data_IF_375746573905
#
_entry.id   IF_375746573905
#
_cell.length_a   1.000
_cell.length_b   1.000
_cell.length_c   1.000
_cell.angle_alpha   90.00
_cell.angle_beta   90.00
_cell.angle_gamma   90.00
#
_symmetry.space_group_name_H-M   'P 1'
#
loop_
_entity.id
_entity.type
_entity.pdbx_description
1 polymer ?
#
# COMPACT_ATOMS: atom_id res chain seq x y z
N UNK A 1 55.15 -8.95 -15.31
CA UNK A 1 54.11 -8.53 -15.12
C UNK A 1 52.91 -9.07 -14.88
N UNK A 2 51.79 -9.01 -14.13
CA UNK A 2 50.74 -9.99 -13.39
C UNK A 2 49.40 -9.77 -14.40
N UNK A 3 49.62 -9.51 -15.74
CA UNK A 3 48.54 -8.98 -16.66
C UNK A 3 47.40 -10.03 -16.47
N UNK A 4 47.25 -11.17 -16.39
CA UNK A 4 46.58 -12.51 -16.02
C UNK A 4 45.61 -11.78 -15.33
N UNK A 5 46.77 -11.61 -13.94
CA UNK A 5 45.63 -11.38 -12.54
C UNK A 5 44.39 -9.97 -12.76
N UNK A 6 45.71 -8.89 -13.91
CA UNK A 6 44.57 -7.52 -13.39
C UNK A 6 43.60 -7.85 -14.39
N UNK A 7 43.50 -8.37 -15.26
CA UNK A 7 42.50 -8.96 -16.28
C UNK A 7 41.30 -9.67 -15.76
N UNK A 8 41.83 -11.19 -14.40
CA UNK A 8 40.84 -11.57 -13.65
C UNK A 8 40.08 -10.36 -13.08
N UNK A 9 40.51 -9.71 -12.26
CA UNK A 9 40.17 -8.64 -11.34
C UNK A 9 39.48 -7.76 -11.87
N UNK A 10 39.16 -7.02 -13.14
CA UNK A 10 38.43 -6.44 -14.09
C UNK A 10 37.17 -7.20 -14.36
N UNK A 11 37.41 -8.19 -14.77
CA UNK A 11 35.99 -9.36 -15.00
C UNK A 11 35.38 -9.58 -14.22
N UNK A 12 35.59 -9.91 -12.92
CA UNK A 12 35.14 -10.51 -11.64
C UNK A 12 34.36 -8.92 -11.00
N UNK A 13 35.27 -7.78 -10.92
CA UNK A 13 34.53 -6.40 -10.57
C UNK A 13 33.31 -5.89 -11.41
N UNK A 14 33.22 -6.03 -12.54
CA UNK A 14 32.36 -5.94 -13.84
C UNK A 14 31.02 -7.12 -13.66
N UNK A 15 31.54 -8.35 -13.11
CA UNK A 15 30.47 -9.26 -12.86
C UNK A 15 29.69 -8.82 -11.44
N UNK A 16 30.33 -8.67 -10.64
CA UNK A 16 30.02 -8.13 -9.44
C UNK A 16 29.16 -6.93 -9.28
N UNK A 17 29.60 -6.00 -9.74
CA UNK A 17 28.45 -4.37 -10.31
C UNK A 17 27.27 -4.44 -11.14
N UNK A 18 27.22 -5.91 -12.31
CA UNK A 18 26.37 -6.11 -13.03
C UNK A 18 25.28 -7.10 -11.60
N UNK A 19 25.75 -8.15 -11.44
CA UNK A 19 24.40 -8.61 -10.29
C UNK A 19 24.48 -7.77 -9.29
N UNK A 20 25.05 -6.99 -8.35
CA UNK A 20 25.15 -5.79 -7.60
C UNK A 20 23.58 -5.25 -7.75
N UNK A 21 23.21 -4.79 -9.59
CA UNK A 21 22.50 -3.91 -9.62
C UNK A 21 21.52 -4.53 -9.85
N UNK A 22 21.46 -5.89 -10.70
CA UNK A 22 20.56 -6.83 -11.16
C UNK A 22 19.68 -7.40 -9.61
N UNK A 23 20.49 -7.30 -8.50
CA UNK A 23 19.93 -7.57 -7.21
C UNK A 23 19.26 -6.11 -6.42
N UNK A 24 19.30 -5.17 -6.77
CA UNK A 24 18.85 -3.94 -6.18
C UNK A 24 17.79 -3.94 -7.04
N UNK A 25 17.52 -3.88 -8.77
CA UNK A 25 16.69 -3.85 -8.87
C UNK A 25 15.56 -4.86 -8.53
N UNK A 26 15.74 -5.97 -8.47
CA UNK A 26 15.17 -7.19 -7.92
C UNK A 26 14.82 -6.76 -6.64
N UNK A 27 15.39 -6.20 -5.84
CA UNK A 27 14.91 -5.95 -4.08
C UNK A 27 14.13 -4.89 -3.70
N UNK A 28 14.30 -3.77 -4.87
CA UNK A 28 13.81 -2.56 -4.60
C UNK A 28 12.31 -2.27 -5.19
N UNK A 29 12.05 -3.11 -6.46
CA UNK A 29 10.17 -3.40 -6.87
C UNK A 29 9.51 -4.14 -5.44
N UNK A 30 9.91 -4.70 -4.52
CA UNK A 30 9.03 -5.50 -3.51
C UNK A 30 8.65 -4.29 -2.92
N UNK A 31 7.54 -4.19 -3.23
CA UNK A 31 6.22 -3.29 -3.01
C UNK A 31 6.58 -3.58 -1.00
N UNK A 32 6.43 -2.11 -0.57
CA UNK A 32 6.50 -2.17 0.68
C UNK A 32 4.99 -2.24 1.01
N UNK A 33 4.45 -2.82 1.71
CA UNK A 33 3.19 -3.48 2.19
C UNK A 33 2.62 -1.96 2.91
N UNK A 34 1.59 -1.56 2.58
CA UNK A 34 0.95 -0.38 3.44
C UNK A 34 1.42 -0.38 4.82
N UNK A 35 2.18 0.65 5.30
CA UNK A 35 2.44 0.52 6.53
C UNK A 35 1.46 1.02 7.78
N UNK A 36 0.28 1.85 7.04
CA UNK A 36 -0.88 2.54 7.86
C UNK A 36 -1.86 1.22 8.39
N UNK A 37 -2.09 0.40 8.08
CA UNK A 37 -2.96 -0.76 8.09
C UNK A 37 -3.64 -0.55 9.91
N UNK A 38 -4.44 -0.54 9.81
CA UNK A 38 -4.93 -0.34 11.25
C UNK A 38 -4.95 1.30 11.96
N UNK A 39 -4.69 2.48 11.23
CA UNK A 39 -4.82 3.56 11.62
C UNK A 39 -6.01 4.27 11.52
N UNK A 40 -6.13 4.92 13.05
CA UNK A 40 -7.73 5.62 13.08
C UNK A 40 -7.23 6.77 13.28
N UNK A 41 -7.96 7.94 12.84
CA UNK A 41 -8.14 9.08 13.20
C UNK A 41 -9.93 9.27 13.39
N UNK A 42 -9.90 10.45 13.89
CA UNK A 42 -11.28 11.14 14.61
C UNK A 42 -10.86 12.57 14.41
N UNK A 43 -11.96 13.00 13.70
CA UNK A 43 -11.99 14.52 13.41
C UNK A 43 -13.74 14.78 13.80
N UNK A 44 -14.49 15.73 14.40
CA UNK A 44 -14.91 15.84 15.03
C UNK A 44 -16.21 14.39 14.80
N UNK A 45 -17.26 14.31 13.84
CA UNK A 45 -18.42 13.22 13.80
C UNK A 45 -17.67 12.46 12.72
N UNK A 46 -16.75 12.55 11.92
CA UNK A 46 -15.85 11.68 11.30
C UNK A 46 -15.04 10.51 12.06
N UNK A 47 -14.93 9.13 11.58
CA UNK A 47 -14.19 8.07 12.04
C UNK A 47 -13.37 8.00 10.90
N UNK A 48 -12.34 7.80 10.53
CA UNK A 48 -11.35 7.27 9.36
C UNK A 48 -10.75 5.93 10.19
N UNK A 49 -11.01 5.01 9.31
CA UNK A 49 -10.11 3.40 9.45
C UNK A 49 -8.98 3.58 8.11
N UNK A 50 -7.70 2.99 8.15
CA UNK A 50 -6.77 2.97 7.13
C UNK A 50 -6.70 1.22 7.20
N UNK A 51 -7.31 0.18 6.16
CA UNK A 51 -7.23 -1.33 5.87
C UNK A 51 -6.73 -1.76 4.95
N UNK A 52 -5.81 -3.21 5.05
CA UNK A 52 -5.20 -3.60 3.78
C UNK A 52 -6.01 -4.36 3.63
N UNK A 53 -6.12 -4.04 2.08
CA UNK A 53 -7.22 -5.09 1.45
C UNK A 53 -6.26 -6.33 0.53
N UNK A 54 -5.34 -5.91 -0.42
CA UNK A 54 -4.49 -6.69 -1.11
C UNK A 54 -2.72 -6.35 -0.68
N UNK A 55 -1.80 -6.73 -1.20
CA UNK A 55 -0.55 -6.18 -0.39
C UNK A 55 -0.24 -4.79 -1.01
N UNK A 56 -0.86 -4.79 -2.04
CA UNK A 56 -0.78 -3.05 -2.53
C UNK A 56 -1.37 -2.35 -3.21
N UNK A 57 -2.90 -2.73 -2.18
CA UNK A 57 -4.04 -1.94 -2.18
C UNK A 57 -4.56 -1.55 -0.77
N UNK A 58 -4.76 -0.26 -0.20
CA UNK A 58 -5.30 0.18 0.81
C UNK A 58 -6.35 0.22 0.57
N UNK A 59 -7.62 0.50 1.58
CA UNK A 59 -8.83 0.83 1.70
C UNK A 59 -9.02 2.17 2.97
N UNK A 60 -9.61 2.93 2.54
CA UNK A 60 -10.49 3.84 3.49
C UNK A 60 -11.95 3.78 3.67
N UNK A 61 -11.95 3.42 5.23
CA UNK A 61 -13.24 3.38 5.37
C UNK A 61 -13.20 4.84 6.53
N UNK A 62 -14.56 5.80 5.97
CA UNK A 62 -14.69 6.90 6.32
C UNK A 62 -16.35 6.81 6.93
N UNK A 63 -16.03 6.75 8.27
CA UNK A 63 -17.85 6.61 8.75
C UNK A 63 -18.27 8.14 9.12
N UNK A 64 -18.97 8.49 9.15
CA UNK A 64 -20.06 9.97 9.02
C UNK A 64 -21.12 9.49 9.97
N UNK A 65 -21.04 9.88 11.59
CA UNK A 65 -21.86 9.43 12.52
C UNK A 65 -23.01 10.87 12.46
N UNK A 66 -22.81 11.83 12.15
CA UNK A 66 -24.39 12.38 11.90
C UNK A 66 -24.85 11.62 10.98
N UNK A 67 -24.23 11.95 9.60
CA UNK A 67 -24.94 10.92 8.48
C UNK A 67 -25.69 9.80 8.36
N UNK A 68 -25.07 9.12 9.35
CA UNK A 68 -24.95 7.38 9.78
C UNK A 68 -24.87 6.95 8.32
N UNK A 69 -23.43 6.90 7.69
CA UNK A 69 -22.92 6.79 6.42
C UNK A 69 -21.49 6.31 6.33
N UNK A 70 -21.36 5.00 6.51
CA UNK A 70 -19.84 4.78 6.09
C UNK A 70 -19.81 4.65 4.69
N UNK A 71 -18.68 5.29 4.20
CA UNK A 71 -18.13 5.40 2.40
C UNK A 71 -16.74 4.19 2.71
N UNK A 72 -16.52 3.59 1.42
CA UNK A 72 -15.25 2.60 1.14
C UNK A 72 -14.65 3.43 0.47
N UNK A 73 -13.21 3.87 0.24
CA UNK A 73 -12.82 4.26 -0.88
C UNK A 73 -11.00 3.90 -0.87
N UNK A 74 -10.67 3.64 -2.22
CA UNK A 74 -9.60 3.21 -2.32
C UNK A 74 -8.86 4.11 -2.80
N UNK A 75 -7.43 3.88 -3.44
CA UNK A 75 -6.24 5.19 -3.54
C UNK A 75 -6.06 3.85 -4.96
N UNK A 76 -6.58 5.38 -6.13
CA UNK A 76 -5.65 4.46 -7.45
C UNK A 76 -4.81 5.31 -7.59
N UNK A 77 -3.58 4.44 -7.87
CA UNK A 77 -2.21 4.92 -7.78
C UNK A 77 -1.85 5.30 -9.05
N UNK A 78 -2.29 5.17 -9.77
CA UNK A 78 -2.20 5.46 -11.86
C UNK A 78 -2.69 6.44 -11.96
N UNK A 79 -3.91 6.78 -11.31
CA UNK A 79 -4.65 8.39 -10.99
C UNK A 79 -4.65 8.97 -10.81
N UNK A 80 -4.12 8.91 -9.48
CA UNK A 80 -3.86 9.31 -8.09
C UNK A 80 -4.90 10.60 -7.60
N UNK A 81 -6.25 9.40 -7.78
CA UNK A 81 -7.50 9.56 -6.89
C UNK A 81 -7.81 8.97 -6.06
N UNK A 82 -8.66 9.04 -5.45
CA UNK A 82 -9.63 8.35 -4.75
C UNK A 82 -10.90 7.80 -5.32
N UNK A 83 -11.32 6.95 -5.54
CA UNK A 83 -12.23 5.93 -6.09
C UNK A 83 -13.20 5.62 -4.96
N UNK A 84 -14.64 5.66 -4.53
CA UNK A 84 -15.48 5.89 -3.94
C UNK A 84 -16.20 4.17 -4.50
N UNK A 85 -15.73 2.82 -3.72
CA UNK A 85 -15.73 1.70 -3.59
C UNK A 85 -17.50 1.50 -3.38
N UNK A 86 -18.13 2.02 -2.11
CA UNK A 86 -19.33 1.23 -1.79
C UNK A 86 -19.75 2.86 -0.43
N UNK A 87 -21.12 2.86 -0.59
CA UNK A 87 -21.40 3.49 0.46
C UNK A 87 -22.51 2.94 1.09
N UNK A 88 -22.06 2.64 2.81
CA UNK A 88 -23.18 1.84 3.83
C UNK A 88 -24.38 2.61 4.32
N UNK A 89 -25.22 3.06 4.33
CA UNK A 89 -26.10 3.30 5.08
C UNK A 89 -26.12 2.26 6.57
N UNK A 90 -25.74 2.70 7.99
CA UNK A 90 -25.91 2.61 8.91
C UNK A 90 -26.76 2.26 9.45
N UNK A 91 -27.89 3.12 9.31
CA UNK A 91 -29.27 2.55 9.61
C UNK A 91 -29.75 1.44 9.45
N UNK A 92 -29.83 1.22 8.19
CA UNK A 92 -30.00 0.16 7.79
C UNK A 92 -29.78 -1.10 8.13
N UNK A 93 -28.15 -1.30 7.90
CA UNK A 93 -27.38 -2.22 8.60
C UNK A 93 -27.68 -2.46 10.23
N UNK A 94 -27.59 -1.25 10.72
CA UNK A 94 -27.97 -1.49 12.21
C UNK A 94 -29.36 -1.78 12.94
N UNK A 95 -30.28 -1.17 12.03
CA UNK A 95 -31.60 -1.67 12.36
C UNK A 95 -32.24 -2.98 11.57
N UNK A 96 -31.98 -3.58 10.92
CA UNK A 96 -31.35 -4.86 10.53
C UNK A 96 -31.16 -5.81 11.91
N UNK A 97 -30.68 -5.53 12.69
CA UNK A 97 -29.88 -6.26 13.79
C UNK A 97 -30.86 -6.37 15.07
N UNK A 98 -31.68 -5.79 15.10
CA UNK A 98 -32.49 -6.43 16.76
C UNK A 98 -33.03 -7.33 16.09
N UNK A 99 -33.64 -8.29 16.77
CA UNK A 99 -34.93 -9.81 17.10
C UNK A 99 -36.16 -9.10 17.77
#
# INVERSE_FOLDING_TARGET
MNDSKNLTISVLSITAVILLAAVILATSGVHNPAQAVGMLDRGGDYIMVTAQFSENDEIIYITDAAAQITNVYSYDTTRRELILWDQIDLKRVLGAARP
#
